data_IF_062044334092
#
_entry.id   IF_062044334092
#
_cell.length_a   1.000
_cell.length_b   1.000
_cell.length_c   1.000
_cell.angle_alpha   90.00
_cell.angle_beta   90.00
_cell.angle_gamma   90.00
#
_symmetry.space_group_name_H-M   'P 1'
#
loop_
_entity.id
_entity.type
_entity.pdbx_description
1 polymer ?
#
# COMPACT_ATOMS: atom_id res chain seq x y z
N UNK A 1 -4.75 6.24 39.18
CA UNK A 1 -3.41 6.52 38.78
C UNK A 1 -3.41 6.11 36.85
N UNK A 2 -3.33 7.17 36.57
CA UNK A 2 -2.95 6.78 34.91
C UNK A 2 -1.63 6.16 35.12
N UNK A 3 -1.08 5.39 34.57
CA UNK A 3 0.28 4.62 34.05
C UNK A 3 0.59 6.02 32.86
N UNK A 4 1.12 6.13 32.42
CA UNK A 4 2.01 7.26 31.37
C UNK A 4 2.41 6.70 30.80
N UNK A 5 2.26 5.32 29.95
CA UNK A 5 3.15 4.43 29.36
C UNK A 5 2.99 5.38 27.83
N UNK A 6 4.43 5.48 27.19
CA UNK A 6 4.44 6.10 25.94
C UNK A 6 4.34 4.72 24.72
N UNK A 7 3.76 4.94 23.96
CA UNK A 7 3.16 3.92 22.71
C UNK A 7 3.93 4.59 21.86
N UNK A 8 4.90 5.98 21.94
CA UNK A 8 5.75 6.13 20.12
C UNK A 8 5.28 7.08 19.87
N UNK A 9 5.75 7.50 19.14
CA UNK A 9 5.53 9.23 18.35
C UNK A 9 4.56 8.69 16.85
N UNK A 10 3.83 9.77 16.85
CA UNK A 10 2.87 10.00 15.43
C UNK A 10 3.86 10.70 14.15
N UNK A 11 3.22 11.07 12.91
CA UNK A 11 4.36 11.12 12.33
C UNK A 11 3.69 12.46 11.99
N UNK A 12 3.30 13.31 12.79
CA UNK A 12 3.22 14.38 12.77
C UNK A 12 4.06 15.09 14.47
N UNK A 13 5.16 13.99 14.84
CA UNK A 13 6.02 14.14 15.85
C UNK A 13 5.31 14.16 17.51
N UNK A 14 3.96 13.87 17.53
CA UNK A 14 3.43 13.70 18.52
C UNK A 14 3.67 12.82 19.83
N UNK A 15 3.83 12.53 20.55
CA UNK A 15 4.13 11.95 21.53
C UNK A 15 3.07 11.05 21.84
N UNK A 16 2.70 9.62 21.94
CA UNK A 16 1.31 8.85 22.22
C UNK A 16 1.12 7.99 23.18
N UNK A 17 1.13 9.06 24.35
CA UNK A 17 0.70 8.79 25.80
C UNK A 17 -0.36 8.45 25.98
N UNK A 18 -1.19 7.38 27.33
CA UNK A 18 -2.48 6.99 27.46
C UNK A 18 -3.30 8.20 27.10
N UNK A 19 -2.89 9.22 27.92
CA UNK A 19 -3.71 10.62 28.24
C UNK A 19 -4.30 10.70 26.39
N UNK A 20 -3.19 10.67 25.80
CA UNK A 20 -3.32 11.09 24.20
C UNK A 20 -3.96 10.55 23.76
N UNK A 21 -4.25 9.34 23.95
CA UNK A 21 -4.86 7.63 23.25
C UNK A 21 -6.63 7.82 23.99
N UNK A 22 -6.81 8.18 25.00
CA UNK A 22 -7.70 8.51 25.19
C UNK A 22 -8.66 9.36 25.18
N UNK A 23 -7.93 11.16 24.78
CA UNK A 23 -8.23 11.90 23.87
C UNK A 23 -8.84 11.79 22.51
N UNK A 24 -7.73 10.69 22.14
CA UNK A 24 -8.29 10.55 20.56
C UNK A 24 -9.23 9.61 20.25
N UNK A 25 -9.31 8.76 21.24
CA UNK A 25 -10.60 7.62 21.21
C UNK A 25 -12.13 8.31 21.50
N UNK A 26 -12.21 9.16 22.08
CA UNK A 26 -13.15 10.33 22.63
C UNK A 26 -13.41 10.89 21.42
N UNK A 27 -12.22 11.33 20.36
CA UNK A 27 -12.86 12.48 19.46
C UNK A 27 -13.52 11.76 18.18
N UNK A 28 -13.12 10.03 18.85
CA UNK A 28 -13.34 9.48 17.55
C UNK A 28 -14.49 9.04 17.45
N UNK A 29 -15.15 8.68 19.04
CA UNK A 29 -16.22 7.58 19.53
C UNK A 29 -17.66 9.60 19.51
N UNK A 30 -17.11 10.74 19.48
CA UNK A 30 -18.07 11.63 19.32
C UNK A 30 -18.09 12.15 18.07
N UNK A 31 -17.41 11.26 16.86
CA UNK A 31 -17.83 11.42 15.32
C UNK A 31 -16.44 12.28 14.83
N UNK A 32 -15.79 12.17 14.16
CA UNK A 32 -14.72 12.60 13.39
C UNK A 32 -16.18 13.73 11.92
N UNK A 33 -14.95 14.69 11.97
CA UNK A 33 -15.91 15.63 10.62
C UNK A 33 -14.90 15.46 9.06
N UNK A 34 -15.85 14.71 8.93
CA UNK A 34 -15.56 13.88 7.50
C UNK A 34 -14.88 15.14 6.19
N UNK A 35 -15.34 16.11 6.62
CA UNK A 35 -14.63 17.75 5.79
C UNK A 35 -13.26 17.41 6.34
N UNK A 36 -12.85 17.58 7.54
CA UNK A 36 -11.02 17.30 7.93
C UNK A 36 -10.40 16.34 7.35
N UNK A 37 -11.12 15.38 7.32
CA UNK A 37 -10.51 14.01 6.22
C UNK A 37 -9.51 14.51 5.22
N UNK A 38 -8.63 14.21 4.80
CA UNK A 38 -7.79 14.37 3.31
C UNK A 38 -8.50 13.58 2.37
N UNK A 39 -8.95 13.74 1.29
CA UNK A 39 -9.45 12.83 0.26
C UNK A 39 -8.12 12.05 0.31
N UNK A 40 -8.06 10.43 0.61
CA UNK A 40 -6.83 10.19 -0.03
C UNK A 40 -7.17 9.61 -1.78
N UNK A 41 -6.29 10.23 -2.38
CA UNK A 41 -6.19 9.31 -3.42
C UNK A 41 -6.69 8.34 -4.12
N UNK A 42 -7.75 7.62 -4.37
CA UNK A 42 -7.85 5.87 -4.86
C UNK A 42 -6.51 5.53 -5.13
N UNK A 43 -6.49 4.16 -5.65
CA UNK A 43 -5.51 3.32 -6.17
C UNK A 43 -4.79 4.24 -7.09
N UNK A 44 -3.36 4.60 -7.08
CA UNK A 44 -2.63 5.50 -8.27
C UNK A 44 -3.08 4.37 -9.34
N UNK A 45 -3.05 5.11 -10.74
CA UNK A 45 -3.62 4.93 -11.51
C UNK A 45 -2.16 4.67 -12.60
N UNK A 46 -2.57 3.11 -13.33
CA UNK A 46 -1.39 3.06 -14.62
C UNK A 46 -1.84 3.68 -15.49
N UNK A 47 -0.42 4.32 -16.22
CA UNK A 47 -0.48 5.31 -17.55
C UNK A 47 -1.62 5.86 -17.65
N UNK A 48 -2.71 5.84 -18.70
CA UNK A 48 -3.65 7.19 -18.65
C UNK A 48 -4.78 6.08 -18.02
N UNK A 49 -5.07 5.49 -17.75
CA UNK A 49 -6.65 5.15 -16.58
C UNK A 49 -5.55 3.69 -15.15
N UNK A 50 -7.16 3.76 -14.43
CA UNK A 50 -7.41 2.61 -13.70
C UNK A 50 -6.81 1.17 -14.44
N UNK A 51 -6.10 0.50 -13.25
CA UNK A 51 -5.06 -0.76 -13.96
C UNK A 51 -6.56 -1.77 -14.14
N UNK A 52 -6.81 -2.78 -14.93
CA UNK A 52 -7.17 -3.35 -15.01
C UNK A 52 -6.51 -5.05 -14.88
N UNK A 53 -7.31 -5.77 -14.17
CA UNK A 53 -6.33 -7.63 -13.24
C UNK A 53 -7.29 -8.06 -14.71
N UNK A 54 -6.06 -9.37 -15.15
CA UNK A 54 -6.29 -10.13 -16.04
C UNK A 54 -5.69 -11.49 -15.71
N UNK A 55 -6.36 -12.56 -15.14
CA UNK A 55 -6.39 -13.50 -14.23
C UNK A 55 -5.39 -14.86 -15.76
N UNK A 56 -4.10 -14.57 -15.39
CA UNK A 56 -3.27 -15.87 -15.82
C UNK A 56 -3.15 -17.19 -15.56
N UNK A 57 -3.55 -18.35 -15.78
CA UNK A 57 -2.77 -19.62 -15.08
C UNK A 57 -1.67 -20.21 -15.78
N UNK A 58 -0.43 -19.78 -14.92
CA UNK A 58 1.25 -20.20 -15.31
C UNK A 58 1.27 -21.73 -14.57
N UNK A 59 1.81 -22.73 -15.44
CA UNK A 59 2.73 -23.58 -14.73
C UNK A 59 3.78 -23.60 -13.83
N UNK A 60 3.89 -24.58 -13.04
CA UNK A 60 4.48 -24.62 -11.68
C UNK A 60 6.10 -24.10 -12.14
N UNK A 61 6.66 -24.35 -13.26
CA UNK A 61 7.79 -24.52 -13.61
C UNK A 61 8.06 -22.87 -13.99
N UNK A 62 7.13 -21.99 -14.99
CA UNK A 62 7.12 -20.76 -15.07
C UNK A 62 6.62 -19.44 -13.74
N UNK A 63 6.09 -20.23 -13.26
CA UNK A 63 6.06 -19.52 -11.70
C UNK A 63 7.28 -19.34 -10.96
N UNK A 64 7.91 -20.40 -10.62
CA UNK A 64 9.41 -20.60 -10.27
C UNK A 64 10.34 -19.25 -11.14
N UNK A 65 10.61 -19.49 -12.34
CA UNK A 65 11.11 -18.71 -13.39
C UNK A 65 10.96 -16.96 -13.15
N UNK A 66 9.44 -16.89 -12.77
CA UNK A 66 9.07 -15.50 -13.00
C UNK A 66 9.58 -15.02 -11.27
N UNK A 67 9.55 -15.99 -10.80
CA UNK A 67 9.58 -15.77 -9.08
C UNK A 67 11.39 -14.93 -8.89
N UNK A 68 12.29 -15.89 -9.32
CA UNK A 68 13.19 -15.77 -9.47
C UNK A 68 14.33 -14.72 -10.42
N UNK A 69 13.78 -14.27 -11.69
CA UNK A 69 13.67 -13.00 -12.23
C UNK A 69 13.22 -12.02 -11.33
N UNK A 70 12.15 -11.73 -10.87
CA UNK A 70 11.93 -10.93 -9.81
C UNK A 70 12.91 -10.47 -8.95
N UNK A 71 13.70 -11.33 -8.16
CA UNK A 71 13.84 -11.89 -6.96
C UNK A 71 15.24 -11.13 -7.95
N UNK A 72 16.23 -11.72 -8.88
CA UNK A 72 17.38 -10.93 -9.21
C UNK A 72 17.38 -9.29 -10.26
N UNK A 73 16.63 -9.17 -10.42
CA UNK A 73 16.21 -7.84 -10.80
C UNK A 73 15.37 -6.83 -9.56
N UNK A 74 15.97 -6.38 -8.34
CA UNK A 74 14.94 -6.19 -7.17
C UNK A 74 13.30 -5.36 -7.30
N UNK A 75 12.75 -6.89 -8.27
CA UNK A 75 11.48 -5.73 -9.01
C UNK A 75 10.11 -6.56 -8.22
N UNK A 76 9.20 -6.57 -8.87
CA UNK A 76 7.82 -7.65 -8.49
C UNK A 76 7.73 -8.43 -10.06
N UNK A 77 6.71 -9.62 -9.51
CA UNK A 77 6.56 -10.16 -10.90
C UNK A 77 5.62 -9.83 -12.03
N UNK A 78 4.56 -8.99 -10.97
CA UNK A 78 3.77 -8.35 -11.77
C UNK A 78 4.32 -7.39 -13.02
N UNK A 79 5.85 -6.25 -12.18
CA UNK A 79 6.69 -5.54 -13.72
C UNK A 79 7.20 -6.24 -14.42
N UNK A 80 8.09 -7.62 -14.27
CA UNK A 80 8.42 -8.40 -14.71
C UNK A 80 7.55 -9.04 -16.26
N UNK A 81 6.22 -9.55 -15.47
CA UNK A 81 5.04 -9.89 -16.73
C UNK A 81 4.88 -8.52 -17.61
N UNK A 82 4.70 -7.35 -16.87
CA UNK A 82 4.56 -6.65 -17.78
C UNK A 82 5.31 -6.05 -18.57
N UNK A 83 6.97 -6.18 -18.45
CA UNK A 83 8.02 -5.83 -19.52
C UNK A 83 8.08 -6.60 -20.92
N UNK A 84 7.48 -8.15 -20.17
CA UNK A 84 7.74 -9.31 -20.84
C UNK A 84 6.33 -8.67 -21.85
N UNK A 85 5.00 -8.36 -21.59
CA UNK A 85 3.96 -8.23 -22.44
C UNK A 85 4.45 -6.97 -23.07
N UNK A 86 5.15 -5.86 -22.87
CA UNK A 86 5.59 -4.80 -23.72
C UNK A 86 6.30 -5.33 -24.72
N UNK A 87 7.40 -5.92 -24.24
CA UNK A 87 8.45 -6.39 -25.43
C UNK A 87 7.98 -7.32 -26.42
N UNK A 88 6.85 -8.22 -26.09
CA UNK A 88 6.51 -9.21 -26.85
C UNK A 88 5.45 -8.86 -27.73
N UNK A 89 4.99 -7.90 -27.40
CA UNK A 89 3.66 -6.81 -28.25
C UNK A 89 4.14 -5.34 -28.87
N UNK A 90 5.73 -5.05 -28.66
CA UNK A 90 5.96 -4.44 -29.05
C UNK A 90 5.25 -2.82 -28.74
N UNK A 91 5.10 -2.73 -27.11
CA UNK A 91 4.37 -1.69 -27.13
C UNK A 91 4.88 -1.17 -25.87
N UNK A 92 5.26 0.46 -25.74
CA UNK A 92 5.69 1.03 -24.62
C UNK A 92 4.81 1.37 -23.39
#
# INVERSE_FOLDING_TARGET
MTDNRNHGRSMAGVELTDEVLERMAAEAEAGLDPTRLRRRPGRPTMGSGPAETLPVRLDPELREALDERAAAEDTTASDVVRQALRRYLEVS
#
